data_IF_297585793401
#
_entry.id   IF_297585793401
#
_cell.length_a   1.000
_cell.length_b   1.000
_cell.length_c   1.000
_cell.angle_alpha   90.00
_cell.angle_beta   90.00
_cell.angle_gamma   90.00
#
_symmetry.space_group_name_H-M   'P 1'
#
loop_
_entity.id
_entity.type
_entity.pdbx_description
1 polymer ?
#
# COMPACT_ATOMS: atom_id res chain seq x y z
N UNK A 1 20.29 13.60 -61.20
CA UNK A 1 19.70 12.37 -60.70
C UNK A 1 19.96 12.62 -59.05
N UNK A 2 18.88 12.15 -58.67
CA UNK A 2 18.10 11.38 -56.67
C UNK A 2 19.52 11.24 -55.81
N UNK A 3 19.43 12.26 -55.11
CA UNK A 3 19.94 11.84 -53.22
C UNK A 3 18.53 11.35 -52.43
N UNK A 4 18.39 9.94 -52.44
CA UNK A 4 17.05 9.78 -51.95
C UNK A 4 17.18 9.94 -50.51
N UNK A 5 16.41 10.95 -49.76
CA UNK A 5 16.23 11.26 -48.19
C UNK A 5 15.82 10.49 -47.84
N UNK A 6 16.13 9.26 -47.17
CA UNK A 6 15.74 8.12 -46.03
C UNK A 6 14.95 8.44 -44.90
N UNK A 7 13.86 8.63 -45.22
CA UNK A 7 13.19 9.29 -44.22
C UNK A 7 13.01 8.58 -42.85
N UNK A 8 13.97 8.84 -42.29
CA UNK A 8 14.27 8.10 -40.43
C UNK A 8 12.80 7.97 -40.01
N UNK A 9 12.16 7.12 -39.93
CA UNK A 9 10.84 6.35 -39.45
C UNK A 9 11.29 6.95 -38.27
N UNK A 10 10.91 7.46 -37.33
CA UNK A 10 10.80 7.60 -35.95
C UNK A 10 10.15 5.90 -35.29
N UNK A 11 11.03 5.23 -35.02
CA UNK A 11 10.50 3.78 -34.36
C UNK A 11 9.80 4.20 -32.81
N UNK A 12 8.75 4.44 -32.78
CA UNK A 12 7.61 4.90 -31.53
C UNK A 12 7.65 3.24 -30.85
N UNK A 13 8.84 3.48 -30.02
CA UNK A 13 8.44 1.64 -28.79
C UNK A 13 7.38 1.73 -28.51
N UNK A 14 6.67 0.36 -29.44
CA UNK A 14 5.86 -0.27 -28.39
C UNK A 14 4.95 0.03 -27.10
N UNK A 15 3.76 0.27 -26.82
CA UNK A 15 3.71 0.87 -25.30
C UNK A 15 4.14 -0.04 -24.20
N UNK A 16 4.07 -1.46 -24.71
CA UNK A 16 5.08 -2.40 -23.96
C UNK A 16 5.89 -2.23 -23.60
N UNK A 17 6.88 -1.94 -24.42
CA UNK A 17 8.34 -1.69 -23.71
C UNK A 17 8.31 0.04 -23.17
N UNK A 18 7.48 0.89 -23.51
CA UNK A 18 7.26 1.90 -22.40
C UNK A 18 7.20 1.80 -20.96
N UNK A 19 6.40 0.72 -20.68
CA UNK A 19 5.53 0.53 -19.88
C UNK A 19 6.08 -0.30 -18.60
N UNK A 20 7.56 -1.60 -19.37
CA UNK A 20 8.01 -2.07 -18.70
C UNK A 20 9.44 -1.47 -18.15
N UNK A 21 9.93 0.22 -19.31
CA UNK A 21 11.01 1.11 -18.81
C UNK A 21 10.16 2.06 -17.54
N UNK A 22 9.08 2.08 -17.65
CA UNK A 22 8.71 2.61 -16.97
C UNK A 22 8.93 2.12 -15.15
N UNK A 23 8.43 0.73 -14.83
CA UNK A 23 8.17 0.11 -14.18
C UNK A 23 9.69 -0.21 -14.02
N UNK A 24 10.76 -0.89 -14.31
CA UNK A 24 11.90 -0.90 -14.17
C UNK A 24 12.71 0.37 -13.25
N UNK A 25 12.04 1.58 -13.99
CA UNK A 25 12.92 2.81 -12.97
C UNK A 25 12.28 3.43 -12.29
N UNK A 26 10.80 2.18 -11.66
CA UNK A 26 10.60 2.62 -10.85
C UNK A 26 10.39 1.94 -9.58
N UNK A 27 11.37 0.60 -9.43
CA UNK A 27 11.73 -0.15 -8.89
C UNK A 27 12.47 0.33 -7.65
N UNK A 28 12.42 0.61 -6.46
CA UNK A 28 12.95 1.75 -5.47
C UNK A 28 13.96 0.29 -5.18
N UNK A 29 15.41 0.83 -4.52
CA UNK A 29 16.28 0.23 -4.09
C UNK A 29 16.33 -0.61 -3.00
N UNK A 30 17.51 -1.58 -2.76
CA UNK A 30 16.76 -2.75 -1.67
C UNK A 30 16.82 -2.18 -0.51
N UNK A 31 17.81 -0.81 -0.30
CA UNK A 31 17.97 -0.29 0.61
C UNK A 31 16.55 0.67 1.30
N UNK A 32 16.11 0.92 0.55
CA UNK A 32 14.55 1.62 1.01
C UNK A 32 13.57 1.15 0.84
N UNK A 33 13.44 -0.70 0.48
CA UNK A 33 12.70 -1.45 1.19
C UNK A 33 13.21 -1.67 2.01
N UNK A 34 14.54 -2.14 2.46
CA UNK A 34 14.81 -2.69 3.90
C UNK A 34 14.83 -2.10 5.17
N UNK A 35 14.84 -0.55 4.85
CA UNK A 35 15.18 0.35 6.10
C UNK A 35 13.33 0.96 5.90
N UNK A 36 12.64 1.31 4.81
CA UNK A 36 11.17 2.39 4.56
C UNK A 36 10.51 1.01 5.29
N UNK A 37 10.23 -0.31 5.16
CA UNK A 37 9.44 -0.88 5.51
C UNK A 37 8.92 -1.07 7.04
N UNK A 38 10.14 -1.77 7.32
CA UNK A 38 10.06 -1.66 9.17
C UNK A 38 9.85 0.31 10.53
N UNK A 39 9.90 1.26 9.46
CA UNK A 39 9.84 2.33 10.07
C UNK A 39 8.32 2.69 9.81
N UNK A 40 8.24 2.15 8.41
CA UNK A 40 6.17 2.40 8.40
C UNK A 40 5.52 2.05 8.77
N UNK A 41 5.75 0.52 9.32
CA UNK A 41 5.64 -0.39 9.99
C UNK A 41 5.24 0.18 11.41
N UNK A 42 6.07 0.68 11.95
CA UNK A 42 6.38 1.04 13.21
C UNK A 42 5.67 2.09 13.83
N UNK A 43 5.79 2.79 12.43
CA UNK A 43 5.01 4.36 12.76
C UNK A 43 3.60 3.98 12.37
N UNK A 44 2.76 3.10 11.72
CA UNK A 44 1.54 2.17 12.09
C UNK A 44 1.03 1.91 13.34
N UNK A 45 2.19 1.00 13.45
CA UNK A 45 1.86 0.69 14.99
C UNK A 45 1.75 2.00 16.07
N UNK A 46 2.70 2.96 15.79
CA UNK A 46 2.60 4.04 17.01
C UNK A 46 1.42 4.39 16.62
N UNK A 47 0.66 4.98 15.68
CA UNK A 47 -0.56 5.25 15.41
C UNK A 47 -1.42 4.91 15.99
N UNK A 48 -1.79 3.34 15.61
CA UNK A 48 -2.47 2.55 16.56
C UNK A 48 -2.63 2.66 18.01
N UNK A 49 -1.61 2.85 18.32
CA UNK A 49 -0.95 2.68 19.37
C UNK A 49 -1.54 4.48 20.89
N UNK A 50 -1.22 5.26 19.59
CA UNK A 50 -2.11 6.36 19.75
C UNK A 50 -3.28 6.79 19.72
N UNK A 51 -3.97 5.94 19.03
CA UNK A 51 -5.32 6.48 19.05
C UNK A 51 -6.05 5.54 19.67
N UNK A 52 -5.62 4.26 20.35
CA UNK A 52 -5.95 3.40 21.26
C UNK A 52 -6.20 4.11 22.40
N UNK A 53 -4.65 4.96 22.96
CA UNK A 53 -4.62 5.41 24.62
C UNK A 53 -5.43 7.15 24.46
N UNK A 54 -5.62 7.56 23.27
CA UNK A 54 -6.66 8.62 23.31
C UNK A 54 -8.32 8.31 23.25
N UNK A 55 -8.10 6.89 23.03
CA UNK A 55 -9.98 6.10 22.99
C UNK A 55 -10.03 5.91 24.36
N UNK A 56 -9.52 4.82 24.50
CA UNK A 56 -9.72 4.00 25.85
C UNK A 56 -8.76 3.91 26.67
N UNK A 57 -7.31 4.84 26.79
CA UNK A 57 -6.56 4.42 28.01
C UNK A 57 -5.44 3.39 27.77
N UNK A 58 -5.60 2.58 26.29
CA UNK A 58 -5.26 1.41 25.44
C UNK A 58 -5.75 -0.16 26.74
N UNK A 59 -6.36 0.35 27.44
CA UNK A 59 -7.09 -0.91 28.32
C UNK A 59 -7.84 -2.02 26.76
N UNK A 60 -7.47 -2.54 26.37
CA UNK A 60 -8.15 -3.93 25.54
C UNK A 60 -7.15 -5.23 25.49
N UNK A 61 -7.75 -6.18 25.79
CA UNK A 61 -7.52 -7.58 25.93
C UNK A 61 -6.39 -7.91 24.28
N UNK A 62 -7.04 -7.37 23.17
CA UNK A 62 -5.96 -7.55 21.95
C UNK A 62 -5.14 -6.53 21.48
N UNK A 63 -4.50 -6.32 22.48
CA UNK A 63 -3.58 -4.99 22.47
C UNK A 63 -2.43 -5.23 21.49
N UNK A 64 -1.71 -6.23 21.96
CA UNK A 64 -0.13 -6.68 21.40
C UNK A 64 -0.63 -7.16 19.98
N UNK A 65 -2.15 -7.49 19.25
CA UNK A 65 -2.39 -8.34 18.23
C UNK A 65 -3.32 -6.92 17.30
N UNK A 66 -3.86 -5.85 17.77
CA UNK A 66 -4.09 -4.79 17.06
C UNK A 66 -2.44 -3.84 16.80
N UNK A 67 -1.67 -3.80 17.60
CA UNK A 67 0.13 -3.48 17.47
C UNK A 67 1.13 -3.76 15.60
N UNK A 68 0.95 -5.49 16.79
CA UNK A 68 1.38 -6.02 15.72
C UNK A 68 0.26 -6.53 14.27
N UNK A 69 -0.92 -6.11 13.88
CA UNK A 69 -1.50 -6.38 12.48
C UNK A 69 -1.13 -4.97 12.26
N UNK A 70 -1.18 -3.72 12.93
CA UNK A 70 -0.90 -2.64 11.91
C UNK A 70 0.57 -2.29 11.66
N UNK A 71 1.61 -2.79 12.62
CA UNK A 71 2.72 -3.33 11.82
C UNK A 71 3.39 -3.98 10.90
N UNK A 72 2.40 -5.22 10.26
CA UNK A 72 2.72 -5.78 9.46
C UNK A 72 2.03 -5.55 8.64
N UNK A 73 0.73 -4.74 8.63
CA UNK A 73 0.03 -4.42 7.56
C UNK A 73 1.01 -2.92 6.71
N UNK A 74 1.78 -2.12 7.38
CA UNK A 74 2.86 -1.27 7.01
C UNK A 74 3.69 -1.64 6.68
N UNK A 75 4.49 -2.72 7.04
CA UNK A 75 5.31 -3.36 6.79
C UNK A 75 5.26 -3.82 5.04
N UNK A 76 4.30 -4.81 5.06
CA UNK A 76 3.99 -5.26 3.53
C UNK A 76 3.38 -4.51 2.75
N UNK A 77 2.91 -3.47 2.68
CA UNK A 77 2.12 -2.32 1.72
C UNK A 77 3.18 -1.59 1.36
N UNK A 78 4.25 -1.15 2.28
CA UNK A 78 5.53 -0.11 1.32
C UNK A 78 6.13 -0.88 0.67
N UNK A 79 7.31 -2.09 0.24
CA UNK A 79 7.19 -2.14 -1.01
C UNK A 79 6.26 -1.67 -2.41
N UNK A 80 4.70 -2.50 -2.18
CA UNK A 80 4.19 -2.06 -3.16
C UNK A 80 3.97 -0.46 -3.28
N UNK A 81 3.52 0.28 -2.08
CA UNK A 81 3.39 1.42 -2.51
C UNK A 81 4.93 2.28 -3.37
N UNK A 82 5.87 2.11 -2.88
CA UNK A 82 6.89 2.19 -3.53
C UNK A 82 6.76 2.20 -5.12
N UNK A 83 6.65 0.97 -5.66
CA UNK A 83 6.25 0.23 -6.79
C UNK A 83 5.62 0.94 -7.67
N UNK A 84 4.17 1.10 -7.15
CA UNK A 84 3.07 1.53 -7.85
C UNK A 84 3.04 3.40 -7.64
N UNK A 85 3.71 3.93 -6.42
CA UNK A 85 3.65 5.69 -6.58
C UNK A 85 4.98 5.85 -7.10
N UNK A 86 5.41 5.15 -7.89
CA UNK A 86 6.79 5.40 -8.31
C UNK A 86 6.19 5.05 -9.82
N UNK A 87 5.47 4.51 -10.41
CA UNK A 87 5.08 4.10 -11.38
C UNK A 87 4.09 5.28 -12.09
N UNK A 88 3.53 5.65 -10.61
CA UNK A 88 2.27 7.06 -11.45
C UNK A 88 3.01 7.61 -11.46
N UNK A 89 3.95 7.90 -10.73
CA UNK A 89 4.84 9.86 -10.51
C UNK A 89 5.88 9.98 -11.84
N UNK A 90 6.04 9.09 -12.31
CA UNK A 90 7.07 9.24 -13.34
C UNK A 90 6.73 9.85 -14.36
N UNK A 91 7.64 10.89 -14.59
CA UNK A 91 7.54 12.17 -15.49
C UNK A 91 6.43 12.93 -15.66
N UNK A 92 5.98 12.93 -13.83
CA UNK A 92 5.27 14.31 -13.42
C UNK A 92 5.42 15.28 -12.71
N UNK A 93 4.86 16.10 -12.58
CA UNK A 93 5.16 17.46 -11.64
C UNK A 93 5.00 16.88 -10.26
N UNK A 94 5.13 17.99 -9.42
CA UNK A 94 6.22 17.55 -7.85
C UNK A 94 4.32 16.92 -7.18
N UNK A 95 3.40 17.56 -7.76
CA UNK A 95 2.03 18.09 -7.19
C UNK A 95 1.21 16.80 -7.30
N UNK A 96 1.40 15.91 -8.71
CA UNK A 96 1.25 14.67 -8.91
C UNK A 96 1.40 13.65 -8.92
N UNK A 97 3.33 13.80 -8.05
CA UNK A 97 4.11 13.04 -7.51
C UNK A 97 3.44 12.70 -6.41
N UNK A 98 3.33 13.42 -5.56
CA UNK A 98 2.65 13.46 -3.86
C UNK A 98 1.29 12.71 -4.13
N UNK A 99 0.30 13.70 -4.88
CA UNK A 99 -1.18 12.75 -4.97
C UNK A 99 -0.63 11.17 -5.18
N UNK A 100 0.22 10.48 -6.45
CA UNK A 100 0.57 9.60 -6.19
C UNK A 100 0.74 8.42 -5.02
N UNK A 101 1.77 8.78 -4.32
CA UNK A 101 2.72 8.48 -3.04
C UNK A 101 1.75 8.49 -2.10
N UNK A 102 0.54 9.40 -1.91
CA UNK A 102 -0.47 9.68 -0.81
C UNK A 102 -1.45 8.33 -1.11
N UNK A 103 -1.85 8.52 -2.34
CA UNK A 103 -3.04 7.58 -2.97
C UNK A 103 -2.20 6.10 -2.82
N UNK A 104 -0.90 5.69 -3.05
CA UNK A 104 -0.55 4.64 -3.16
C UNK A 104 -0.24 3.93 -1.98
N UNK A 105 -0.17 4.91 -0.78
CA UNK A 105 0.24 4.72 0.39
C UNK A 105 -0.40 4.41 1.31
N UNK A 106 -1.99 5.09 1.44
CA UNK A 106 -3.15 4.72 1.76
C UNK A 106 -3.74 4.06 1.39
N UNK A 107 -3.72 3.47 -0.31
CA UNK A 107 -4.89 2.38 -0.27
C UNK A 107 -3.84 0.84 0.17
N UNK A 108 -2.43 0.85 -0.65
CA UNK A 108 -1.97 -0.21 -0.25
C UNK A 108 -1.46 -0.44 1.78
N UNK A 109 -1.70 0.54 2.53
CA UNK A 109 -1.51 0.28 3.80
C UNK A 109 -2.89 -0.08 4.37
N UNK A 110 -3.79 0.39 4.09
CA UNK A 110 -5.02 -0.13 4.50
C UNK A 110 -5.88 -1.29 3.57
N UNK A 111 -5.40 -1.60 2.33
CA UNK A 111 -5.77 -3.13 2.12
C UNK A 111 -4.93 -4.47 2.57
N UNK A 112 -3.71 -3.64 2.71
CA UNK A 112 -2.58 -4.80 3.61
C UNK A 112 -3.51 -4.92 4.90
N UNK A 113 -3.44 -4.31 5.56
CA UNK A 113 -4.22 -4.66 7.12
C UNK A 113 -5.17 -5.25 6.65
N UNK A 114 -6.07 -4.92 5.77
CA UNK A 114 -7.65 -5.71 5.82
C UNK A 114 -7.38 -6.72 5.60
N UNK A 115 -6.75 -7.12 4.63
CA UNK A 115 -6.34 -8.33 4.49
C UNK A 115 -5.98 -9.24 5.69
N UNK A 116 -4.63 -8.89 6.12
CA UNK A 116 -4.10 -9.56 7.81
C UNK A 116 -5.35 -10.05 8.29
N UNK A 117 -5.87 -8.65 8.84
CA UNK A 117 -7.15 -8.86 10.09
C UNK A 117 -8.31 -9.71 9.34
N UNK A 118 -8.62 -9.86 7.85
CA UNK A 118 -9.61 -10.81 7.00
C UNK A 118 -8.93 -12.32 7.22
N UNK A 119 -7.72 -12.41 7.11
CA UNK A 119 -6.95 -13.69 7.55
C UNK A 119 -7.33 -14.15 8.83
N UNK A 120 -6.64 -13.31 9.76
CA UNK A 120 -7.05 -13.71 11.11
C UNK A 120 -8.16 -14.20 11.46
N UNK A 121 -9.47 -13.08 11.00
CA UNK A 121 -10.91 -13.41 11.38
C UNK A 121 -11.47 -14.19 10.69
N UNK A 122 -10.99 -14.73 9.42
CA UNK A 122 -11.60 -16.06 9.02
C UNK A 122 -11.20 -17.20 9.36
N UNK A 123 -9.55 -17.28 10.44
CA UNK A 123 -9.27 -18.40 10.81
C UNK A 123 -9.93 -18.85 12.34
N UNK A 124 -10.30 -17.39 13.20
CA UNK A 124 -10.97 -17.98 14.15
C UNK A 124 -12.23 -19.03 13.70
N UNK A 125 -12.97 -18.27 12.45
CA UNK A 125 -14.43 -18.65 11.92
C UNK A 125 -14.70 -19.41 11.44
N UNK A 126 -13.55 -19.95 10.82
CA UNK A 126 -12.98 -21.58 10.30
C UNK A 126 -13.87 -22.92 11.01
N UNK A 127 -13.60 -22.52 12.28
CA UNK A 127 -14.49 -24.42 12.86
C UNK A 127 -15.51 -24.07 12.58
N UNK A 128 -16.23 -23.48 12.51
CA UNK A 128 -17.70 -22.89 11.99
C UNK A 128 -17.93 -23.51 10.86
N UNK A 129 -17.09 -23.70 9.80
CA UNK A 129 -16.98 -24.09 8.54
C UNK A 129 -17.32 -25.06 7.84
N UNK A 130 -18.08 -25.21 6.07
CA UNK A 130 -17.89 -26.59 5.99
C UNK A 130 -16.85 -27.37 5.90
N UNK A 131 -16.56 -28.25 5.21
CA UNK A 131 -15.54 -28.77 4.29
C UNK A 131 -14.65 -28.23 3.55
N UNK A 132 -13.68 -27.60 3.72
CA UNK A 132 -12.33 -27.01 2.34
C UNK A 132 -13.05 -27.86 1.08
N UNK A 133 -13.27 -27.22 0.25
CA UNK A 133 -13.46 -27.50 -1.42
C UNK A 133 -14.56 -28.00 -1.66
N UNK A 134 -16.07 -27.78 -0.70
CA UNK A 134 -17.36 -27.70 -1.13
C UNK A 134 -17.65 -26.34 -1.06
N UNK A 135 -18.85 -26.35 -2.48
CA UNK A 135 -19.56 -25.01 -3.01
C UNK A 135 -19.86 -24.19 -1.91
N UNK A 136 -20.65 -24.63 -0.59
CA UNK A 136 -20.95 -23.86 0.76
C UNK A 136 -19.32 -23.35 1.50
N UNK A 137 -18.43 -24.38 1.73
CA UNK A 137 -16.76 -23.01 2.28
C UNK A 137 -16.76 -22.08 1.51
N UNK A 138 -16.88 -22.13 0.10
CA UNK A 138 -16.58 -20.86 -0.93
C UNK A 138 -17.21 -20.00 -0.60
N UNK A 139 -18.66 -19.85 -0.46
CA UNK A 139 -19.29 -19.02 0.10
C UNK A 139 -19.48 -18.40 1.30
N UNK A 140 -19.16 -19.18 2.48
CA UNK A 140 -18.59 -18.50 3.85
C UNK A 140 -16.90 -18.24 3.43
N UNK A 141 -15.84 -18.63 2.93
CA UNK A 141 -14.70 -17.83 2.45
C UNK A 141 -14.97 -16.65 2.63
N UNK A 142 -15.57 -16.46 1.04
CA UNK A 142 -16.11 -15.10 0.49
C UNK A 142 -16.90 -14.13 1.36
N UNK A 143 -18.00 -14.54 1.74
CA UNK A 143 -18.89 -13.50 3.14
C UNK A 143 -18.16 -13.21 4.43
N UNK A 144 -17.40 -14.48 4.50
CA UNK A 144 -16.61 -14.22 6.08
C UNK A 144 -15.85 -12.71 5.46
N UNK A 145 -14.84 -13.14 4.73
CA UNK A 145 -13.71 -12.43 4.88
C UNK A 145 -14.15 -11.16 4.28
N UNK A 146 -14.91 -10.96 3.06
CA UNK A 146 -15.66 -9.52 2.78
C UNK A 146 -16.49 -8.59 4.09
N UNK A 147 -16.71 -9.71 5.03
CA UNK A 147 -17.33 -8.89 6.10
C UNK A 147 -16.39 -8.26 6.92
N UNK A 148 -14.73 -9.27 7.13
CA UNK A 148 -13.90 -8.89 8.28
C UNK A 148 -13.40 -7.45 7.51
N UNK A 149 -13.27 -7.60 6.02
CA UNK A 149 -12.35 -6.24 5.78
C UNK A 149 -13.32 -5.02 5.80
N UNK A 150 -14.88 -4.64 5.53
CA UNK A 150 -16.09 -4.16 5.80
C UNK A 150 -15.93 -3.59 7.61
N UNK A 151 -15.42 -4.50 8.16
CA UNK A 151 -15.60 -4.12 9.62
C UNK A 151 -13.96 -3.51 9.24
N UNK A 152 -12.79 -3.93 9.46
CA UNK A 152 -11.62 -3.11 9.60
C UNK A 152 -11.84 -1.72 8.50
N UNK A 153 -12.75 -1.32 7.80
CA UNK A 153 -12.92 -0.29 6.85
C UNK A 153 -13.39 0.67 8.03
N UNK A 154 -14.50 0.06 8.41
CA UNK A 154 -15.34 1.08 9.27
C UNK A 154 -14.83 1.71 10.58
N UNK A 155 -14.03 0.61 11.34
CA UNK A 155 -13.72 0.31 12.63
C UNK A 155 -12.12 0.54 13.01
N UNK A 156 -11.82 -0.26 12.06
CA UNK A 156 -9.96 -0.11 11.98
C UNK A 156 -9.49 1.44 11.49
N UNK A 157 -10.20 1.69 10.07
CA UNK A 157 -9.42 2.90 9.65
C UNK A 157 -9.11 4.12 10.97
N UNK A 158 -9.75 4.18 12.01
CA UNK A 158 -10.18 5.07 12.75
C UNK A 158 -8.60 5.14 13.69
N UNK A 159 -7.63 4.10 13.91
CA UNK A 159 -7.09 3.67 14.28
C UNK A 159 -5.67 4.22 13.55
N UNK A 160 -5.39 4.49 12.41
CA UNK A 160 -4.48 5.88 11.93
C UNK A 160 -4.78 7.10 11.99
N UNK A 161 -5.66 7.60 12.31
CA UNK A 161 -5.79 8.90 13.09
C UNK A 161 -6.16 9.32 14.31
N UNK A 162 -4.84 10.48 14.40
CA UNK A 162 -4.78 11.52 13.61
C UNK A 162 -3.25 11.22 12.59
N UNK A 163 -2.50 10.84 13.48
CA UNK A 163 -0.94 10.16 13.61
C UNK A 163 -0.40 10.00 12.40
N UNK A 164 -1.20 8.48 11.98
CA UNK A 164 -1.09 8.06 11.01
C UNK A 164 -1.43 8.86 9.32
N UNK A 165 -2.46 9.71 9.63
CA UNK A 165 -2.69 10.58 7.99
C UNK A 165 -1.57 11.89 8.34
N UNK A 166 -0.56 12.64 9.14
CA UNK A 166 0.53 13.47 9.50
C UNK A 166 1.73 12.54 8.96
N UNK A 167 2.15 11.23 9.39
CA UNK A 167 3.15 10.73 8.63
C UNK A 167 3.18 10.30 7.39
N UNK A 168 1.73 9.68 7.13
CA UNK A 168 1.45 9.83 5.46
C UNK A 168 1.78 10.88 4.69
N UNK A 169 1.24 12.35 5.26
CA UNK A 169 1.31 13.18 4.40
C UNK A 169 2.60 13.80 4.31
N UNK A 170 3.76 13.61 5.35
CA UNK A 170 5.29 13.71 5.37
C UNK A 170 5.77 12.73 4.51
N UNK A 171 5.67 10.84 4.81
CA UNK A 171 6.31 10.43 3.92
C UNK A 171 6.11 10.53 2.37
N UNK A 172 4.38 10.55 1.86
CA UNK A 172 4.63 10.89 0.60
C UNK A 172 5.23 12.41 -0.13
N UNK A 173 5.30 13.15 0.83
CA UNK A 173 6.28 14.44 0.89
C UNK A 173 7.72 14.28 0.49
N UNK A 174 7.97 13.71 1.44
CA UNK A 174 9.84 12.94 0.98
C UNK A 174 9.96 12.19 -0.18
N UNK A 175 8.82 11.43 -0.36
CA UNK A 175 9.28 10.16 -1.69
C UNK A 175 8.84 11.10 -2.99
N UNK A 176 7.69 11.93 -3.14
CA UNK A 176 7.90 13.12 -3.98
C UNK A 176 9.01 13.78 -4.27
N UNK A 177 9.46 14.51 -3.52
CA UNK A 177 10.87 15.01 -3.56
C UNK A 177 12.22 14.51 -3.34
N UNK A 178 12.05 13.39 -3.35
CA UNK A 178 13.40 12.08 -3.67
C UNK A 178 13.35 11.85 -5.58
N UNK A 179 12.52 11.79 -5.91
CA UNK A 179 12.11 11.69 -7.46
C UNK A 179 13.08 13.09 -8.31
N UNK A 180 14.19 13.06 -8.82
CA UNK A 180 14.92 13.85 -9.69
C UNK A 180 13.35 14.94 -10.57
N UNK A 181 13.65 15.88 -10.08
CA UNK A 181 13.06 16.68 -11.47
C UNK A 181 13.40 16.44 -12.81
N UNK A 182 12.91 15.81 -13.92
CA UNK A 182 12.94 15.98 -15.27
C UNK A 182 12.55 17.47 -15.66
N UNK A 183 13.99 18.15 -15.84
CA UNK A 183 13.53 19.24 -16.62
C UNK A 183 12.58 18.93 -17.54
N UNK A 184 11.73 20.15 -17.65
CA UNK A 184 10.93 19.48 -18.79
C UNK A 184 11.17 20.69 -20.22
#
# INVERSE_FOLDING_TARGET
MNQVQVSRAKHHPSLMRRTARRFLAALPGARDILLGAPIWGAMMALSALAALYLRNGAETSHFYSILLLFFLGGLIAWPFALVLGGFFAQGRASETRFAAFFLCLTVCTIAATAFLFALDYRSFYARWHAPAGTLTWFYQFGFTSAGAVYQFIVMGIRLYLPVGFAVLAAASFWLARKMPDQQR
#
